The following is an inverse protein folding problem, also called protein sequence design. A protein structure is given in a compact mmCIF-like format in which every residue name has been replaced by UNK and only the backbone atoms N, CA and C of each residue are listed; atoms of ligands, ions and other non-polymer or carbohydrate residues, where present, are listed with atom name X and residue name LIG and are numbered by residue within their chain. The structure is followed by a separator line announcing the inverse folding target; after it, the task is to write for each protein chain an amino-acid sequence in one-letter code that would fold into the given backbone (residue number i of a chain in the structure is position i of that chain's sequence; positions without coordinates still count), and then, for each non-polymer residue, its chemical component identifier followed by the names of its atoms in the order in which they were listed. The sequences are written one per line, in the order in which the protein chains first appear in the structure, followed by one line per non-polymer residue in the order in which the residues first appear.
data_IF_563282609233
#
_entry.id   IF_563282609233
#
_cell.length_a   1.000
_cell.length_b   1.000
_cell.length_c   1.000
_cell.angle_alpha   90.00
_cell.angle_beta   90.00
_cell.angle_gamma   90.00
#
_symmetry.space_group_name_H-M   'P 1'
#
loop_
_entity.id
_entity.type
_entity.pdbx_description
1 polymer ?
2 non-polymer ?
3 water ?
#
# COMPACT_ATOMS: atom_id res chain seq x y z
N UNK A 2 13.23 16.96 17.13
CA UNK A 2 13.87 18.13 16.50
C UNK A 2 13.44 18.30 15.05
N UNK A 3 13.67 17.26 14.26
CA UNK A 3 13.20 17.27 12.87
C UNK A 3 11.69 17.12 12.80
N UNK A 4 11.12 16.31 13.69
CA UNK A 4 9.66 16.16 13.74
C UNK A 4 9.01 17.43 14.26
N UNK A 5 9.71 18.21 15.09
CA UNK A 5 9.17 19.48 15.57
C UNK A 5 9.26 20.56 14.51
N UNK A 6 10.23 20.46 13.60
CA UNK A 6 10.26 21.35 12.44
C UNK A 6 9.12 21.04 11.47
N UNK A 7 8.76 19.76 11.34
CA UNK A 7 7.63 19.39 10.50
C UNK A 7 6.33 19.92 11.06
N UNK A 8 6.18 19.91 12.40
CA UNK A 8 4.95 20.36 13.02
C UNK A 8 4.73 21.85 12.79
N UNK A 9 5.76 22.67 13.03
CA UNK A 9 5.60 24.11 12.85
C UNK A 9 5.36 24.50 11.40
N UNK A 10 5.61 23.61 10.45
CA UNK A 10 5.26 23.88 9.05
C UNK A 10 3.80 23.55 8.77
N UNK A 11 3.30 22.44 9.32
CA UNK A 11 1.88 22.12 9.21
C UNK A 11 1.01 23.16 9.89
N UNK A 12 1.54 23.84 10.91
CA UNK A 12 0.79 24.92 11.55
C UNK A 12 0.76 26.16 10.66
N UNK A 13 1.83 26.42 9.91
CA UNK A 13 1.83 27.57 9.01
C UNK A 13 0.81 27.41 7.91
N UNK A 14 0.46 26.18 7.55
CA UNK A 14 -0.58 25.96 6.55
C UNK A 14 -1.97 26.33 7.07
N UNK A 15 -2.14 26.43 8.39
CA UNK A 15 -3.46 26.74 8.95
C UNK A 15 -3.90 28.15 8.60
N UNK A 16 -2.95 29.08 8.39
CA UNK A 16 -3.33 30.44 8.02
C UNK A 16 -4.10 30.46 6.71
N UNK A 17 -3.76 29.55 5.80
CA UNK A 17 -4.44 29.47 4.52
C UNK A 17 -5.89 29.09 4.74
N UNK A 18 -6.81 29.86 4.16
CA UNK A 18 -8.22 29.63 4.37
C UNK A 18 -8.72 28.52 3.44
N UNK A 19 -9.45 27.56 4.01
CA UNK A 19 -9.92 26.40 3.31
C UNK A 19 -9.36 25.09 3.81
N UNK A 20 -8.24 25.13 4.55
CA UNK A 20 -7.54 23.94 4.98
C UNK A 20 -8.19 23.39 6.25
N UNK A 21 -8.51 22.09 6.24
CA UNK A 21 -8.88 21.40 7.46
C UNK A 21 -7.67 20.85 8.20
N UNK A 22 -6.75 20.23 7.47
CA UNK A 22 -5.56 19.68 8.09
C UNK A 22 -4.56 19.27 7.03
N UNK A 23 -3.44 18.72 7.50
CA UNK A 23 -2.35 18.32 6.63
C UNK A 23 -1.49 17.28 7.35
N UNK A 24 -0.60 16.65 6.60
CA UNK A 24 0.23 15.59 7.16
C UNK A 24 1.50 15.42 6.34
N UNK A 25 2.60 15.12 7.03
CA UNK A 25 3.89 14.84 6.40
C UNK A 25 4.08 13.33 6.37
N UNK A 26 4.14 12.77 5.18
CA UNK A 26 4.21 11.32 4.98
C UNK A 26 5.54 10.99 4.30
N UNK A 27 6.16 9.90 4.73
CA UNK A 27 7.38 9.44 4.07
C UNK A 27 7.03 8.80 2.73
N UNK A 28 7.92 8.96 1.75
CA UNK A 28 7.71 8.40 0.42
C UNK A 28 7.51 6.90 0.50
N UNK A 29 6.36 6.42 0.00
CA UNK A 29 5.99 5.01 0.05
C UNK A 29 6.04 4.48 1.49
N UNK A 30 5.66 5.32 2.45
CA UNK A 30 5.74 4.93 3.84
C UNK A 30 4.58 5.40 4.70
N UNK A 31 4.87 5.68 5.97
CA UNK A 31 3.88 6.08 6.94
C UNK A 31 3.94 7.58 7.26
N UNK A 32 3.08 7.97 8.18
CA UNK A 32 2.89 9.37 8.54
C UNK A 32 3.92 9.75 9.60
N UNK A 33 4.61 10.87 9.39
CA UNK A 33 5.66 11.34 10.29
C UNK A 33 5.13 12.40 11.25
N UNK A 34 4.28 13.29 10.75
CA UNK A 34 3.66 14.34 11.56
C UNK A 34 2.30 14.64 10.97
N UNK A 35 1.34 14.94 11.83
CA UNK A 35 -0.03 15.11 11.39
C UNK A 35 -0.68 16.34 12.02
N UNK A 36 -1.73 16.81 11.35
CA UNK A 36 -2.57 17.91 11.79
C UNK A 36 -4.03 17.68 11.41
N UNK A 37 -4.33 16.60 10.65
CA UNK A 37 -5.66 16.16 10.27
C UNK A 37 -6.63 16.22 11.44
N UNK A 38 -7.92 16.47 11.19
CA UNK A 38 -8.82 16.92 12.25
C UNK A 38 -9.46 15.85 13.13
N UNK A 39 -9.35 14.56 12.82
CA UNK A 39 -9.85 13.51 13.69
C UNK A 39 -10.97 12.68 13.09
N UNK A 40 -11.81 13.29 12.24
CA UNK A 40 -12.75 12.52 11.44
C UNK A 40 -12.09 11.94 10.20
N UNK A 41 -10.78 12.07 10.08
CA UNK A 41 -10.01 11.54 8.98
C UNK A 41 -9.16 10.39 9.49
N UNK A 42 -9.23 9.25 8.81
CA UNK A 42 -8.35 8.14 9.12
C UNK A 42 -6.97 8.43 8.54
N UNK A 43 -5.94 8.42 9.40
CA UNK A 43 -4.60 8.77 8.93
C UNK A 43 -3.99 7.66 8.10
N UNK A 44 -4.14 6.40 8.53
CA UNK A 44 -3.62 5.30 7.74
C UNK A 44 -4.30 5.20 6.38
N UNK A 45 -5.54 5.69 6.28
CA UNK A 45 -6.22 5.73 4.99
C UNK A 45 -5.60 6.79 4.08
N UNK A 46 -5.32 7.98 4.63
CA UNK A 46 -4.66 9.02 3.85
C UNK A 46 -3.27 8.59 3.44
N UNK A 47 -2.55 7.90 4.33
CA UNK A 47 -1.21 7.42 3.99
C UNK A 47 -1.25 6.42 2.85
N UNK A 48 -2.18 5.47 2.90
CA UNK A 48 -2.31 4.50 1.82
C UNK A 48 -2.77 5.17 0.52
N UNK A 49 -3.54 6.25 0.63
CA UNK A 49 -3.94 7.00 -0.56
C UNK A 49 -2.75 7.77 -1.14
N UNK A 50 -1.87 8.29 -0.27
CA UNK A 50 -0.75 9.08 -0.75
C UNK A 50 0.30 8.20 -1.44
N UNK A 51 0.49 6.97 -0.95
CA UNK A 51 1.45 6.09 -1.58
C UNK A 51 0.88 5.44 -2.84
N UNK A 52 -0.44 5.23 -2.88
CA UNK A 52 -1.05 4.66 -4.07
C UNK A 52 -1.04 5.65 -5.23
N UNK A 53 -1.25 6.94 -4.93
CA UNK A 53 -1.24 7.96 -5.96
C UNK A 53 0.18 8.19 -6.46
N UNK A 54 1.15 8.26 -5.53
CA UNK A 54 2.55 8.42 -5.92
C UNK A 54 3.00 7.29 -6.83
N UNK A 55 2.57 6.06 -6.52
CA UNK A 55 2.94 4.94 -7.38
C UNK A 55 2.21 5.00 -8.72
N UNK A 56 0.95 5.42 -8.70
CA UNK A 56 0.19 5.54 -9.94
C UNK A 56 0.72 6.67 -10.80
N UNK A 57 0.96 7.83 -10.19
CA UNK A 57 1.35 9.00 -10.96
C UNK A 57 2.76 8.86 -11.52
N UNK A 58 3.68 8.30 -10.73
CA UNK A 58 5.08 8.26 -11.15
C UNK A 58 5.31 7.22 -12.23
N UNK A 59 4.60 6.08 -12.18
CA UNK A 59 4.72 5.09 -13.24
C UNK A 59 4.13 5.62 -14.54
N UNK A 60 2.98 6.29 -14.47
CA UNK A 60 2.38 6.85 -15.68
C UNK A 60 3.16 8.04 -16.20
N UNK A 61 3.75 8.83 -15.31
CA UNK A 61 4.60 9.92 -15.77
C UNK A 61 5.85 9.39 -16.45
N UNK A 62 6.32 8.20 -16.05
CA UNK A 62 7.51 7.62 -16.68
C UNK A 62 7.22 7.14 -18.10
N UNK A 63 5.99 6.71 -18.37
CA UNK A 63 5.65 6.16 -19.67
C UNK A 63 5.07 7.19 -20.61
N UNK A 64 4.44 8.24 -20.08
CA UNK A 64 3.93 9.33 -20.89
C UNK A 64 4.96 10.42 -21.15
N UNK A 65 6.19 10.23 -20.67
CA UNK A 65 7.29 11.17 -20.91
C UNK A 65 6.96 12.55 -20.35
N UNK A 66 6.42 12.58 -19.15
CA UNK A 66 6.06 13.83 -18.49
C UNK A 66 7.04 14.23 -17.40
N UNK A 67 8.08 13.43 -17.17
CA UNK A 67 9.05 13.75 -16.14
C UNK A 67 8.68 13.23 -14.77
N UNK A 68 9.14 13.93 -13.73
CA UNK A 68 8.94 13.49 -12.35
C UNK A 68 7.64 14.05 -11.79
N UNK A 69 7.04 13.28 -10.88
CA UNK A 69 5.78 13.64 -10.27
C UNK A 69 5.96 14.83 -9.33
N UNK A 70 5.11 15.84 -9.47
CA UNK A 70 5.14 17.02 -8.61
C UNK A 70 4.03 17.00 -7.56
N UNK A 71 2.77 17.03 -7.99
CA UNK A 71 1.67 17.03 -7.04
C UNK A 71 0.41 16.49 -7.71
N UNK A 72 -0.50 16.00 -6.87
CA UNK A 72 -1.77 15.46 -7.32
C UNK A 72 -2.90 16.10 -6.53
N UNK A 73 -4.04 16.28 -7.19
CA UNK A 73 -5.21 16.93 -6.60
C UNK A 73 -6.44 16.09 -6.91
N UNK A 74 -7.27 15.84 -5.89
CA UNK A 74 -8.53 15.12 -6.04
C UNK A 74 -9.65 16.03 -5.56
N UNK A 75 -10.48 16.49 -6.50
CA UNK A 75 -11.60 17.38 -6.18
C UNK A 75 -12.88 16.56 -6.04
N UNK A 76 -13.44 16.55 -4.84
CA UNK A 76 -14.73 15.94 -4.55
C UNK A 76 -15.75 17.02 -4.26
N UNK A 77 -17.02 16.62 -4.13
CA UNK A 77 -18.07 17.61 -3.94
C UNK A 77 -18.02 18.25 -2.56
N UNK A 78 -17.50 17.54 -1.55
CA UNK A 78 -17.46 18.06 -0.19
C UNK A 78 -16.03 18.29 0.31
N UNK A 79 -15.03 18.13 -0.53
CA UNK A 79 -13.66 18.38 -0.10
C UNK A 79 -12.67 18.07 -1.20
N UNK A 80 -11.42 18.47 -0.97
CA UNK A 80 -10.34 18.23 -1.91
C UNK A 80 -9.19 17.55 -1.20
N UNK A 81 -8.44 16.75 -1.97
CA UNK A 81 -7.28 16.03 -1.47
C UNK A 81 -6.08 16.42 -2.32
N UNK A 82 -5.10 17.09 -1.71
CA UNK A 82 -3.87 17.46 -2.39
C UNK A 82 -2.71 16.64 -1.83
N UNK A 83 -1.80 16.26 -2.72
CA UNK A 83 -0.62 15.49 -2.35
C UNK A 83 0.59 16.12 -3.03
N UNK A 84 1.44 16.76 -2.25
CA UNK A 84 2.64 17.41 -2.78
C UNK A 84 3.85 16.54 -2.48
N UNK A 85 4.61 16.21 -3.54
CA UNK A 85 5.89 15.52 -3.40
C UNK A 85 6.97 16.60 -3.28
N UNK A 86 7.46 16.82 -2.06
CA UNK A 86 8.48 17.81 -1.78
C UNK A 86 9.70 17.08 -1.26
N UNK A 87 10.73 16.97 -2.10
CA UNK A 87 11.97 16.32 -1.70
C UNK A 87 11.81 14.85 -1.40
N UNK A 88 11.84 14.49 -0.12
CA UNK A 88 11.72 13.10 0.32
C UNK A 88 10.36 12.80 0.92
N UNK A 89 9.45 13.77 0.95
CA UNK A 89 8.20 13.63 1.69
C UNK A 89 7.01 13.81 0.77
N UNK A 90 5.85 13.36 1.28
CA UNK A 90 4.55 13.61 0.66
C UNK A 90 3.74 14.44 1.63
N UNK A 91 3.27 15.60 1.17
CA UNK A 91 2.45 16.48 1.98
C UNK A 91 1.00 16.33 1.54
N UNK A 92 0.20 15.67 2.36
CA UNK A 92 -1.22 15.52 2.10
C UNK A 92 -1.99 16.65 2.80
N UNK A 93 -2.96 17.21 2.10
CA UNK A 93 -3.74 18.33 2.63
C UNK A 93 -5.21 18.10 2.29
N UNK A 94 -6.08 18.28 3.27
CA UNK A 94 -7.53 18.15 3.11
C UNK A 94 -8.15 19.54 3.21
N UNK A 95 -9.00 19.88 2.24
CA UNK A 95 -9.60 21.21 2.20
C UNK A 95 -11.12 21.11 2.13
N UNK A 96 -11.74 22.29 2.17
CA UNK A 96 -13.16 22.46 1.99
C UNK A 96 -13.52 22.41 0.51
N UNK A 97 -14.83 22.37 0.23
CA UNK A 97 -15.28 22.56 -1.14
C UNK A 97 -15.29 24.03 -1.53
N UNK A 98 -15.41 24.92 -0.55
CA UNK A 98 -15.43 26.35 -0.81
C UNK A 98 -14.09 26.87 -1.32
N UNK A 99 -13.00 26.16 -1.04
CA UNK A 99 -11.67 26.68 -1.36
C UNK A 99 -11.44 26.78 -2.86
N UNK A 100 -10.85 27.89 -3.28
CA UNK A 100 -10.50 28.13 -4.68
C UNK A 100 -9.15 27.49 -4.99
N UNK A 101 -9.14 26.61 -6.00
CA UNK A 101 -7.95 25.79 -6.23
C UNK A 101 -6.73 26.63 -6.61
N UNK A 102 -6.94 27.69 -7.38
CA UNK A 102 -5.80 28.47 -7.87
C UNK A 102 -5.08 29.22 -6.77
N UNK A 103 -5.83 29.91 -5.92
CA UNK A 103 -5.23 30.58 -4.76
C UNK A 103 -4.70 29.54 -3.78
N UNK A 104 -5.43 28.45 -3.59
CA UNK A 104 -5.00 27.40 -2.67
C UNK A 104 -3.66 26.82 -3.10
N UNK A 105 -3.52 26.50 -4.39
CA UNK A 105 -2.29 25.87 -4.88
C UNK A 105 -1.11 26.83 -4.78
N UNK A 106 -1.33 28.12 -5.05
CA UNK A 106 -0.27 29.11 -4.92
C UNK A 106 0.11 29.34 -3.46
N UNK A 107 -0.85 29.23 -2.54
CA UNK A 107 -0.56 29.48 -1.14
C UNK A 107 0.23 28.33 -0.53
N UNK A 108 -0.11 27.09 -0.89
CA UNK A 108 0.62 25.94 -0.36
C UNK A 108 2.04 25.89 -0.91
N UNK A 109 2.22 26.17 -2.20
CA UNK A 109 3.54 26.07 -2.82
C UNK A 109 4.50 27.10 -2.24
N UNK A 110 4.00 28.24 -1.80
CA UNK A 110 4.86 29.25 -1.18
C UNK A 110 5.29 28.84 0.23
N UNK A 111 4.38 28.22 0.99
CA UNK A 111 4.72 27.83 2.36
C UNK A 111 5.50 26.52 2.41
N UNK A 112 5.35 25.66 1.42
CA UNK A 112 6.03 24.37 1.41
C UNK A 112 7.47 24.46 0.91
N UNK A 113 7.93 25.65 0.51
CA UNK A 113 9.34 25.80 0.16
C UNK A 113 10.25 25.68 1.37
N UNK A 114 9.73 25.93 2.58
CA UNK A 114 10.48 25.71 3.80
C UNK A 114 10.72 24.23 4.08
N UNK A 115 10.15 23.33 3.29
CA UNK A 115 10.38 21.91 3.40
C UNK A 115 11.46 21.42 2.43
N UNK A 116 12.15 22.34 1.76
CA UNK A 116 13.25 22.01 0.86
C UNK A 116 14.56 22.20 1.61
N UNK A 117 15.25 21.09 1.87
CA UNK A 117 16.55 21.15 2.53
C UNK A 117 17.30 19.84 2.32
N UNK B 2 -23.00 10.08 -35.46
CA UNK B 2 -23.97 10.97 -34.83
C UNK B 2 -23.52 11.40 -33.44
N UNK B 3 -23.39 10.41 -32.56
CA UNK B 3 -22.92 10.69 -31.20
C UNK B 3 -21.41 10.87 -31.17
N UNK B 4 -20.69 10.11 -32.00
CA UNK B 4 -19.24 10.32 -32.08
C UNK B 4 -18.92 11.66 -32.72
N UNK B 5 -19.81 12.16 -33.59
CA UNK B 5 -19.65 13.51 -34.13
C UNK B 5 -19.81 14.55 -33.04
N UNK B 6 -20.82 14.40 -32.19
CA UNK B 6 -21.02 15.32 -31.08
C UNK B 6 -19.88 15.24 -30.07
N UNK B 7 -19.41 14.02 -29.79
CA UNK B 7 -18.26 13.84 -28.89
C UNK B 7 -17.01 14.51 -29.46
N UNK B 8 -16.73 14.27 -30.74
CA UNK B 8 -15.54 14.86 -31.36
C UNK B 8 -15.62 16.38 -31.36
N UNK B 9 -16.82 16.93 -31.56
CA UNK B 9 -16.97 18.38 -31.54
C UNK B 9 -16.69 18.96 -30.16
N UNK B 10 -17.01 18.22 -29.10
CA UNK B 10 -16.69 18.70 -27.75
C UNK B 10 -15.19 18.72 -27.53
N UNK B 11 -14.49 17.66 -27.98
CA UNK B 11 -13.05 17.61 -27.82
C UNK B 11 -12.35 18.68 -28.65
N UNK B 12 -12.93 19.05 -29.80
CA UNK B 12 -12.33 20.08 -30.65
C UNK B 12 -12.43 21.45 -29.98
N UNK B 13 -13.53 21.71 -29.27
CA UNK B 13 -13.65 22.97 -28.54
C UNK B 13 -12.66 23.07 -27.40
N UNK B 14 -12.16 21.94 -26.90
CA UNK B 14 -11.13 21.99 -25.87
C UNK B 14 -9.80 22.51 -26.42
N UNK B 15 -9.59 22.36 -27.73
CA UNK B 15 -8.35 22.86 -28.34
C UNK B 15 -8.22 24.37 -28.19
N UNK B 16 -9.33 25.09 -28.08
CA UNK B 16 -9.27 26.54 -27.99
C UNK B 16 -8.62 27.00 -26.68
N UNK B 17 -8.70 26.20 -25.63
CA UNK B 17 -8.12 26.58 -24.34
C UNK B 17 -6.60 26.48 -24.43
N UNK B 18 -5.92 27.42 -23.78
CA UNK B 18 -4.47 27.54 -23.93
C UNK B 18 -3.75 26.39 -23.21
N UNK B 19 -2.80 25.79 -23.90
CA UNK B 19 -1.98 24.75 -23.33
C UNK B 19 -2.48 23.33 -23.49
N UNK B 20 -3.60 23.12 -24.18
CA UNK B 20 -4.18 21.79 -24.30
C UNK B 20 -3.50 21.04 -25.45
N UNK B 21 -2.85 19.93 -25.12
CA UNK B 21 -2.31 19.06 -26.16
C UNK B 21 -3.40 18.22 -26.80
N UNK B 22 -4.27 17.64 -26.00
CA UNK B 22 -5.33 16.79 -26.52
C UNK B 22 -6.23 16.32 -25.40
N UNK B 23 -7.22 15.53 -25.79
CA UNK B 23 -8.22 15.05 -24.84
C UNK B 23 -8.90 13.83 -25.44
N UNK B 24 -9.64 13.11 -24.58
CA UNK B 24 -10.31 11.89 -25.00
C UNK B 24 -11.51 11.64 -24.11
N UNK B 25 -12.51 11.00 -24.68
CA UNK B 25 -13.70 10.55 -23.97
C UNK B 25 -13.52 9.08 -23.64
N UNK B 26 -13.57 8.74 -22.36
CA UNK B 26 -13.34 7.38 -21.89
C UNK B 26 -14.57 6.92 -21.12
N UNK B 27 -15.07 5.73 -21.46
CA UNK B 27 -16.12 5.12 -20.67
C UNK B 27 -15.53 4.58 -19.38
N UNK B 28 -16.32 4.66 -18.30
CA UNK B 28 -15.84 4.16 -17.01
C UNK B 28 -15.48 2.68 -17.07
N UNK B 29 -16.03 1.95 -18.06
CA UNK B 29 -15.64 0.56 -18.27
C UNK B 29 -14.15 0.45 -18.59
N UNK B 30 -13.66 1.29 -19.51
CA UNK B 30 -12.24 1.34 -19.77
C UNK B 30 -11.85 1.54 -21.22
N UNK B 31 -12.83 1.77 -22.09
CA UNK B 31 -12.60 1.92 -23.52
C UNK B 31 -12.71 3.36 -23.96
N UNK B 32 -11.85 3.76 -24.89
CA UNK B 32 -11.89 5.11 -25.44
C UNK B 32 -12.98 5.19 -26.50
N UNK B 33 -13.88 6.16 -26.35
CA UNK B 33 -14.97 6.35 -27.30
C UNK B 33 -14.59 7.32 -28.40
N UNK B 34 -13.97 8.44 -28.02
CA UNK B 34 -13.58 9.50 -28.94
C UNK B 34 -12.29 10.11 -28.42
N UNK B 35 -11.36 10.42 -29.32
CA UNK B 35 -10.04 10.85 -28.88
C UNK B 35 -9.44 11.85 -29.85
N UNK B 36 -8.85 12.92 -29.29
CA UNK B 36 -8.02 13.87 -30.02
C UNK B 36 -6.59 13.88 -29.47
N UNK B 37 -6.15 12.77 -28.90
CA UNK B 37 -4.82 12.71 -28.30
C UNK B 37 -3.76 12.59 -29.39
N UNK B 38 -2.59 13.21 -29.22
CA UNK B 38 -1.54 13.13 -30.25
C UNK B 38 -0.98 11.72 -30.37
N UNK B 39 -0.14 11.55 -31.39
CA UNK B 39 0.39 10.23 -31.70
C UNK B 39 1.40 9.71 -30.70
N UNK B 40 2.07 10.59 -29.97
CA UNK B 40 3.08 10.16 -29.01
C UNK B 40 2.48 9.67 -27.70
N UNK B 41 1.18 9.90 -27.47
CA UNK B 41 0.51 9.42 -26.28
C UNK B 41 -0.04 8.03 -26.57
N UNK B 42 0.22 7.08 -25.66
CA UNK B 42 -0.36 5.76 -25.76
C UNK B 42 -1.76 5.78 -25.17
N UNK B 43 -2.76 5.53 -26.03
CA UNK B 43 -4.15 5.69 -25.61
C UNK B 43 -4.59 4.60 -24.65
N UNK B 44 -4.10 3.37 -24.85
CA UNK B 44 -4.39 2.28 -23.92
C UNK B 44 -3.94 2.63 -22.51
N UNK B 45 -2.88 3.42 -22.39
CA UNK B 45 -2.36 3.79 -21.08
C UNK B 45 -3.24 4.84 -20.41
N UNK B 46 -3.64 5.86 -21.18
CA UNK B 46 -4.48 6.92 -20.63
C UNK B 46 -5.82 6.36 -20.15
N UNK B 47 -6.37 5.40 -20.89
CA UNK B 47 -7.63 4.79 -20.47
C UNK B 47 -7.45 3.98 -19.18
N UNK B 48 -6.34 3.25 -19.08
CA UNK B 48 -6.07 2.51 -17.84
C UNK B 48 -5.79 3.47 -16.69
N UNK B 49 -5.10 4.58 -16.96
CA UNK B 49 -4.86 5.57 -15.92
C UNK B 49 -6.16 6.20 -15.44
N UNK B 50 -7.09 6.46 -16.37
CA UNK B 50 -8.34 7.14 -16.01
C UNK B 50 -9.23 6.24 -15.18
N UNK B 51 -9.31 4.96 -15.51
CA UNK B 51 -10.20 4.06 -14.78
C UNK B 51 -9.66 3.74 -13.39
N UNK B 52 -8.33 3.65 -13.25
CA UNK B 52 -7.76 3.37 -11.95
C UNK B 52 -7.86 4.57 -11.02
N UNK B 53 -7.57 5.76 -11.55
CA UNK B 53 -7.67 6.98 -10.74
C UNK B 53 -9.11 7.19 -10.29
N UNK B 54 -10.08 6.94 -11.19
CA UNK B 54 -11.48 6.98 -10.78
C UNK B 54 -11.75 5.96 -9.68
N UNK B 55 -11.22 4.75 -9.84
CA UNK B 55 -11.43 3.70 -8.83
C UNK B 55 -10.88 4.12 -7.48
N UNK B 56 -9.70 4.75 -7.48
CA UNK B 56 -9.08 5.15 -6.22
C UNK B 56 -9.76 6.39 -5.65
N UNK B 57 -10.07 7.36 -6.50
CA UNK B 57 -10.66 8.60 -6.03
C UNK B 57 -12.10 8.42 -5.58
N UNK B 58 -12.80 7.41 -6.11
CA UNK B 58 -14.15 7.13 -5.63
C UNK B 58 -14.12 6.31 -4.36
N UNK B 59 -13.24 5.30 -4.29
CA UNK B 59 -13.15 4.48 -3.09
C UNK B 59 -12.70 5.30 -1.89
N UNK B 60 -11.84 6.31 -2.11
CA UNK B 60 -11.37 7.13 -1.01
C UNK B 60 -12.39 8.20 -0.60
N UNK B 61 -13.10 8.77 -1.58
CA UNK B 61 -14.05 9.83 -1.27
C UNK B 61 -15.23 9.32 -0.45
N UNK B 62 -15.64 8.07 -0.65
CA UNK B 62 -16.74 7.53 0.14
C UNK B 62 -16.29 7.20 1.55
N UNK B 63 -15.09 6.62 1.70
CA UNK B 63 -14.60 6.27 3.03
C UNK B 63 -14.28 7.51 3.86
N UNK B 64 -13.96 8.62 3.20
CA UNK B 64 -13.69 9.88 3.87
C UNK B 64 -14.89 10.81 3.89
N UNK B 65 -16.05 10.36 3.41
CA UNK B 65 -17.29 11.12 3.47
C UNK B 65 -17.15 12.46 2.75
N UNK B 66 -16.53 12.43 1.57
CA UNK B 66 -16.29 13.62 0.77
C UNK B 66 -17.29 13.79 -0.36
N UNK B 67 -18.23 12.87 -0.50
CA UNK B 67 -19.20 12.96 -1.57
C UNK B 67 -18.72 12.31 -2.85
N UNK B 68 -19.32 12.75 -3.96
CA UNK B 68 -19.06 12.16 -5.27
C UNK B 68 -17.80 12.75 -5.90
N UNK B 69 -17.09 11.91 -6.65
CA UNK B 69 -15.85 12.34 -7.29
C UNK B 69 -16.14 13.22 -8.48
N UNK B 70 -15.42 14.35 -8.57
CA UNK B 70 -15.58 15.30 -9.65
C UNK B 70 -14.42 15.24 -10.65
N UNK B 71 -13.20 15.53 -10.21
CA UNK B 71 -12.08 15.53 -11.14
C UNK B 71 -10.78 15.35 -10.37
N UNK B 72 -9.75 14.93 -11.10
CA UNK B 72 -8.44 14.63 -10.54
C UNK B 72 -7.36 15.17 -11.46
N UNK B 73 -6.33 15.77 -10.87
CA UNK B 73 -5.28 16.44 -11.60
C UNK B 73 -3.93 15.88 -11.16
N UNK B 74 -3.10 15.50 -12.12
CA UNK B 74 -1.73 15.06 -11.87
C UNK B 74 -0.81 16.08 -12.52
N UNK B 75 -0.05 16.80 -11.71
CA UNK B 75 0.92 17.77 -12.21
C UNK B 75 2.30 17.13 -12.24
N UNK B 76 2.92 17.12 -13.40
CA UNK B 76 4.23 16.52 -13.60
C UNK B 76 5.22 17.58 -14.06
N UNK B 77 6.47 17.16 -14.26
CA UNK B 77 7.53 18.10 -14.61
C UNK B 77 7.35 18.68 -16.00
N UNK B 78 6.85 17.87 -16.94
CA UNK B 78 6.73 18.28 -18.34
C UNK B 78 5.28 18.20 -18.85
N UNK B 79 4.30 18.17 -17.96
CA UNK B 79 2.91 18.12 -18.39
C UNK B 79 1.97 17.88 -17.23
N UNK B 80 0.67 17.91 -17.55
CA UNK B 80 -0.38 17.69 -16.57
C UNK B 80 -1.39 16.71 -17.14
N UNK B 81 -2.03 15.97 -16.23
CA UNK B 81 -3.07 15.01 -16.58
C UNK B 81 -4.33 15.36 -15.80
N UNK B 82 -5.37 15.78 -16.49
CA UNK B 82 -6.66 16.09 -15.88
C UNK B 82 -7.68 15.03 -16.26
N UNK B 83 -8.45 14.58 -15.28
CA UNK B 83 -9.48 13.57 -15.48
C UNK B 83 -10.77 14.10 -14.87
N UNK B 84 -11.77 14.34 -15.72
CA UNK B 84 -13.05 14.88 -15.28
C UNK B 84 -14.12 13.80 -15.38
N UNK B 85 -14.86 13.61 -14.29
CA UNK B 85 -15.97 12.65 -14.26
C UNK B 85 -17.25 13.41 -14.61
N UNK B 86 -17.75 13.21 -15.84
CA UNK B 86 -18.95 13.88 -16.32
C UNK B 86 -19.96 12.80 -16.69
N UNK B 87 -20.91 12.55 -15.79
CA UNK B 87 -21.95 11.57 -16.06
C UNK B 87 -21.38 10.16 -16.06
N UNK B 88 -21.51 9.48 -17.20
CA UNK B 88 -21.10 8.09 -17.36
C UNK B 88 -19.68 7.98 -17.92
N UNK B 89 -19.00 9.10 -18.13
CA UNK B 89 -17.77 9.13 -18.92
C UNK B 89 -16.68 9.91 -18.19
N UNK B 90 -15.44 9.61 -18.54
CA UNK B 90 -14.26 10.29 -18.00
C UNK B 90 -13.57 11.05 -19.13
N UNK B 91 -13.30 12.32 -18.90
CA UNK B 91 -12.67 13.18 -19.89
C UNK B 91 -11.21 13.36 -19.50
N UNK B 92 -10.32 12.69 -20.22
CA UNK B 92 -8.88 12.86 -20.02
C UNK B 92 -8.37 14.06 -20.80
N UNK B 93 -7.46 14.83 -20.18
CA UNK B 93 -6.87 16.00 -20.82
C UNK B 93 -5.38 16.00 -20.50
N UNK B 94 -4.55 16.19 -21.53
CA UNK B 94 -3.10 16.30 -21.37
C UNK B 94 -2.71 17.73 -21.77
N UNK B 95 -2.04 18.43 -20.87
CA UNK B 95 -1.72 19.83 -21.07
C UNK B 95 -0.22 20.05 -20.91
N UNK B 96 0.20 21.30 -21.14
CA UNK B 96 1.57 21.70 -20.90
C UNK B 96 1.77 22.05 -19.43
N UNK B 97 3.02 21.99 -18.99
CA UNK B 97 3.35 22.33 -17.62
C UNK B 97 3.18 23.83 -17.37
N UNK B 98 3.41 24.64 -18.40
CA UNK B 98 3.31 26.09 -18.29
C UNK B 98 1.87 26.58 -18.19
N UNK B 99 0.89 25.75 -18.54
CA UNK B 99 -0.49 26.17 -18.46
C UNK B 99 -0.90 26.44 -17.02
N UNK B 100 -1.47 27.61 -16.77
CA UNK B 100 -1.95 27.96 -15.44
C UNK B 100 -3.10 27.03 -15.05
N UNK B 101 -2.96 26.37 -13.90
CA UNK B 101 -3.98 25.43 -13.45
C UNK B 101 -5.31 26.11 -13.18
N UNK B 102 -5.27 27.37 -12.74
CA UNK B 102 -6.49 28.07 -12.36
C UNK B 102 -7.42 28.35 -13.53
N UNK B 103 -6.91 29.06 -14.54
CA UNK B 103 -7.76 29.42 -15.68
C UNK B 103 -8.06 28.21 -16.53
N UNK B 104 -7.20 27.18 -16.50
CA UNK B 104 -7.47 25.98 -17.29
C UNK B 104 -8.57 25.15 -16.66
N UNK B 105 -8.54 24.96 -15.33
CA UNK B 105 -9.62 24.25 -14.66
C UNK B 105 -10.95 24.96 -14.82
N UNK B 106 -10.93 26.30 -14.85
CA UNK B 106 -12.15 27.07 -14.98
C UNK B 106 -12.74 26.95 -16.39
N UNK B 107 -11.90 27.14 -17.42
CA UNK B 107 -12.39 27.05 -18.78
C UNK B 107 -12.82 25.64 -19.14
N UNK B 108 -12.16 24.63 -18.57
CA UNK B 108 -12.48 23.25 -18.90
C UNK B 108 -13.88 22.88 -18.44
N UNK B 109 -14.21 23.21 -17.18
CA UNK B 109 -15.55 22.91 -16.68
C UNK B 109 -16.63 23.64 -17.48
N UNK B 110 -16.31 24.82 -18.01
CA UNK B 110 -17.29 25.54 -18.81
C UNK B 110 -17.54 24.83 -20.14
N UNK B 111 -16.48 24.34 -20.77
CA UNK B 111 -16.62 23.66 -22.06
C UNK B 111 -17.16 22.25 -21.91
N UNK B 112 -16.98 21.62 -20.75
CA UNK B 112 -17.41 20.25 -20.55
C UNK B 112 -18.86 20.14 -20.08
N UNK B 113 -19.51 21.27 -19.77
CA UNK B 113 -20.93 21.26 -19.43
C UNK B 113 -21.80 20.81 -20.58
N UNK B 114 -21.36 21.00 -21.82
CA UNK B 114 -22.10 20.51 -22.99
C UNK B 114 -22.13 18.98 -23.05
N UNK B 115 -21.48 18.28 -22.13
CA UNK B 115 -21.48 16.82 -22.14
C UNK B 115 -22.61 16.22 -21.32
N UNK B 116 -23.43 17.04 -20.69
CA UNK B 116 -24.53 16.56 -19.86
C UNK B 116 -25.84 16.67 -20.65
N UNK B 117 -26.45 15.53 -20.90
CA UNK B 117 -27.72 15.51 -21.64
C UNK B 117 -28.52 14.24 -21.35
N UNK C 2 7.26 -15.97 -23.23
CA UNK C 2 8.30 -16.93 -22.88
C UNK C 2 8.58 -16.98 -21.39
N UNK C 3 8.97 -15.83 -20.84
CA UNK C 3 9.20 -15.73 -19.40
C UNK C 3 7.89 -15.75 -18.63
N UNK C 4 6.88 -15.04 -19.14
CA UNK C 4 5.54 -15.06 -18.54
C UNK C 4 4.94 -16.45 -18.61
N UNK C 5 5.31 -17.23 -19.62
CA UNK C 5 4.75 -18.57 -19.75
C UNK C 5 5.49 -19.57 -18.87
N UNK C 6 6.77 -19.34 -18.59
CA UNK C 6 7.48 -20.18 -17.63
C UNK C 6 7.04 -19.87 -16.20
N UNK C 7 6.72 -18.61 -15.92
CA UNK C 7 6.19 -18.26 -14.60
C UNK C 7 4.77 -18.81 -14.43
N UNK C 8 3.98 -18.80 -15.50
CA UNK C 8 2.65 -19.39 -15.44
C UNK C 8 2.72 -20.89 -15.21
N UNK C 9 3.76 -21.54 -15.73
CA UNK C 9 3.84 -22.99 -15.65
C UNK C 9 4.14 -23.45 -14.22
N UNK C 10 4.95 -22.68 -13.49
CA UNK C 10 5.30 -23.08 -12.13
C UNK C 10 4.18 -22.76 -11.16
N UNK C 11 3.40 -21.70 -11.41
CA UNK C 11 2.23 -21.45 -10.58
C UNK C 11 1.21 -22.57 -10.72
N UNK C 12 1.13 -23.18 -11.90
CA UNK C 12 0.27 -24.35 -12.08
C UNK C 12 0.86 -25.55 -11.33
N UNK C 13 2.18 -25.62 -11.21
CA UNK C 13 2.80 -26.70 -10.44
C UNK C 13 2.38 -26.62 -8.98
N UNK C 14 2.31 -25.41 -8.43
CA UNK C 14 1.88 -25.23 -7.05
C UNK C 14 0.42 -25.66 -6.85
N UNK C 15 -0.37 -25.70 -7.91
CA UNK C 15 -1.79 -25.99 -7.79
C UNK C 15 -2.04 -27.40 -7.24
N UNK C 16 -1.14 -28.34 -7.53
CA UNK C 16 -1.33 -29.72 -7.07
C UNK C 16 -1.02 -29.91 -5.59
N UNK C 17 -0.40 -28.94 -4.93
CA UNK C 17 -0.17 -29.04 -3.50
C UNK C 17 -1.49 -28.86 -2.76
N UNK C 18 -1.73 -29.72 -1.77
CA UNK C 18 -3.02 -29.73 -1.09
C UNK C 18 -3.21 -28.46 -0.28
N UNK C 19 -4.34 -27.78 -0.52
CA UNK C 19 -4.72 -26.63 0.27
C UNK C 19 -4.37 -25.29 -0.33
N UNK C 20 -3.89 -25.23 -1.57
CA UNK C 20 -3.47 -23.98 -2.19
C UNK C 20 -4.67 -23.35 -2.90
N UNK C 21 -5.07 -22.16 -2.46
CA UNK C 21 -6.11 -21.43 -3.17
C UNK C 21 -5.58 -20.82 -4.46
N UNK C 22 -4.31 -20.44 -4.49
CA UNK C 22 -3.75 -19.74 -5.62
C UNK C 22 -2.42 -19.12 -5.23
N UNK C 23 -1.76 -18.54 -6.23
CA UNK C 23 -0.43 -18.01 -6.01
C UNK C 23 -0.13 -16.94 -7.05
N UNK C 24 0.90 -16.16 -6.78
CA UNK C 24 1.28 -15.07 -7.65
C UNK C 24 2.78 -14.83 -7.55
N UNK C 25 3.38 -14.43 -8.66
CA UNK C 25 4.79 -14.05 -8.72
C UNK C 25 4.86 -12.53 -8.70
N UNK C 26 5.51 -11.98 -7.68
CA UNK C 26 5.57 -10.55 -7.47
C UNK C 26 7.04 -10.12 -7.54
N UNK C 27 7.25 -8.89 -7.98
CA UNK C 27 8.57 -8.30 -7.93
C UNK C 27 8.90 -7.84 -6.52
N UNK C 28 10.20 -7.89 -6.19
CA UNK C 28 10.66 -7.19 -4.99
C UNK C 28 10.33 -5.71 -5.08
N UNK C 29 10.36 -5.15 -6.29
CA UNK C 29 9.86 -3.81 -6.53
C UNK C 29 8.45 -3.65 -6.01
N UNK C 30 7.50 -4.39 -6.57
CA UNK C 30 6.13 -4.31 -6.10
C UNK C 30 5.07 -4.91 -7.00
N UNK C 31 5.32 -4.93 -8.31
CA UNK C 31 4.32 -5.39 -9.24
C UNK C 31 4.23 -6.90 -9.36
N UNK C 32 3.05 -7.35 -9.78
CA UNK C 32 2.79 -8.75 -10.07
C UNK C 32 3.17 -9.00 -11.53
N UNK C 33 3.88 -10.10 -11.78
CA UNK C 33 4.30 -10.48 -13.11
C UNK C 33 3.41 -11.57 -13.67
N UNK C 34 3.02 -12.52 -12.81
CA UNK C 34 2.13 -13.60 -13.17
C UNK C 34 1.32 -13.99 -11.94
N UNK C 35 0.10 -14.46 -12.16
CA UNK C 35 -0.81 -14.70 -11.05
C UNK C 35 -1.81 -15.77 -11.40
N UNK C 36 -2.14 -16.61 -10.41
CA UNK C 36 -3.29 -17.51 -10.45
C UNK C 36 -4.20 -17.27 -9.26
N UNK C 37 -4.15 -16.10 -8.66
CA UNK C 37 -4.95 -15.81 -7.47
C UNK C 37 -6.43 -15.82 -7.84
N UNK C 38 -7.29 -16.30 -6.94
CA UNK C 38 -8.73 -16.32 -7.22
C UNK C 38 -9.28 -14.93 -7.50
N UNK C 39 -10.48 -14.91 -8.09
CA UNK C 39 -11.11 -13.64 -8.45
C UNK C 39 -11.49 -12.79 -7.26
N UNK C 40 -11.78 -13.42 -6.11
CA UNK C 40 -12.14 -12.69 -4.90
C UNK C 40 -10.94 -12.21 -4.11
N UNK C 41 -9.73 -12.34 -4.66
CA UNK C 41 -8.52 -11.83 -4.02
C UNK C 41 -8.10 -10.57 -4.76
N UNK C 42 -7.97 -9.46 -4.04
CA UNK C 42 -7.46 -8.23 -4.64
C UNK C 42 -5.96 -8.39 -4.87
N UNK C 43 -5.56 -8.44 -6.14
CA UNK C 43 -4.17 -8.74 -6.46
C UNK C 43 -3.23 -7.63 -6.01
N UNK C 44 -3.66 -6.38 -6.13
CA UNK C 44 -2.82 -5.28 -5.64
C UNK C 44 -2.66 -5.30 -4.13
N UNK C 45 -3.66 -5.81 -3.41
CA UNK C 45 -3.54 -5.93 -1.96
C UNK C 45 -2.45 -6.91 -1.59
N UNK C 46 -2.38 -8.04 -2.30
CA UNK C 46 -1.30 -9.01 -2.07
C UNK C 46 0.04 -8.39 -2.42
N UNK C 47 0.11 -7.63 -3.52
CA UNK C 47 1.37 -7.01 -3.91
C UNK C 47 1.84 -6.01 -2.88
N UNK C 48 0.94 -5.13 -2.42
CA UNK C 48 1.32 -4.19 -1.37
C UNK C 48 1.65 -4.92 -0.07
N UNK C 49 1.01 -6.08 0.16
CA UNK C 49 1.34 -6.88 1.34
C UNK C 49 2.72 -7.51 1.19
N UNK C 50 3.06 -7.99 -0.01
CA UNK C 50 4.33 -8.66 -0.21
C UNK C 50 5.52 -7.72 -0.04
N UNK C 51 5.34 -6.43 -0.36
CA UNK C 51 6.45 -5.50 -0.24
C UNK C 51 6.61 -4.98 1.18
N UNK C 52 5.50 -4.71 1.86
CA UNK C 52 5.57 -4.25 3.24
C UNK C 52 6.18 -5.31 4.15
N UNK C 53 5.84 -6.59 3.91
CA UNK C 53 6.44 -7.67 4.69
C UNK C 53 7.92 -7.83 4.35
N UNK C 54 8.27 -7.64 3.07
CA UNK C 54 9.66 -7.75 2.67
C UNK C 54 10.51 -6.70 3.37
N UNK C 55 10.04 -5.44 3.39
CA UNK C 55 10.82 -4.38 3.98
C UNK C 55 10.85 -4.48 5.50
N UNK C 56 9.80 -5.04 6.10
CA UNK C 56 9.76 -5.19 7.55
C UNK C 56 10.62 -6.35 8.00
N UNK C 57 10.60 -7.47 7.27
CA UNK C 57 11.33 -8.66 7.67
C UNK C 57 12.80 -8.61 7.27
N UNK C 58 13.21 -7.65 6.44
CA UNK C 58 14.60 -7.49 6.05
C UNK C 58 15.33 -6.46 6.91
N UNK C 59 14.70 -5.31 7.17
CA UNK C 59 15.29 -4.36 8.11
C UNK C 59 15.45 -4.98 9.49
N UNK C 60 14.47 -5.79 9.92
CA UNK C 60 14.55 -6.42 11.22
C UNK C 60 15.60 -7.53 11.24
N UNK C 61 15.69 -8.30 10.15
CA UNK C 61 16.69 -9.37 10.10
C UNK C 61 18.11 -8.80 10.13
N UNK C 62 18.32 -7.66 9.49
CA UNK C 62 19.66 -7.04 9.50
C UNK C 62 19.97 -6.45 10.87
N UNK C 63 18.97 -5.84 11.52
CA UNK C 63 19.20 -5.23 12.83
C UNK C 63 19.29 -6.28 13.93
N UNK C 64 18.64 -7.43 13.76
CA UNK C 64 18.76 -8.53 14.71
C UNK C 64 19.90 -9.48 14.37
N UNK C 65 20.65 -9.19 13.30
CA UNK C 65 21.77 -10.02 12.86
C UNK C 65 21.32 -11.45 12.55
N UNK C 66 20.20 -11.56 11.83
CA UNK C 66 19.64 -12.85 11.46
C UNK C 66 19.93 -13.25 10.02
N UNK C 67 20.58 -12.39 9.25
CA UNK C 67 20.89 -12.70 7.87
C UNK C 67 19.80 -12.26 6.91
N UNK C 68 19.78 -12.90 5.74
CA UNK C 68 18.88 -12.53 4.67
C UNK C 68 17.51 -13.16 4.85
N UNK C 69 16.48 -12.43 4.40
CA UNK C 69 15.10 -12.88 4.53
C UNK C 69 14.79 -14.00 3.56
N UNK C 70 14.23 -15.10 4.08
CA UNK C 70 13.88 -16.26 3.27
C UNK C 70 12.38 -16.28 2.93
N UNK C 71 11.53 -16.37 3.95
CA UNK C 71 10.09 -16.41 3.72
C UNK C 71 9.36 -16.01 4.98
N UNK C 72 8.11 -15.56 4.81
CA UNK C 72 7.26 -15.15 5.91
C UNK C 72 5.92 -15.87 5.79
N UNK C 73 5.35 -16.19 6.95
CA UNK C 73 4.10 -16.93 7.04
C UNK C 73 3.16 -16.19 7.97
N UNK C 74 1.92 -15.98 7.50
CA UNK C 74 0.89 -15.34 8.31
C UNK C 74 -0.29 -16.30 8.38
N UNK C 75 -0.56 -16.82 9.57
CA UNK C 75 -1.64 -17.77 9.81
C UNK C 75 -2.84 -17.01 10.38
N UNK C 76 -3.93 -16.98 9.63
CA UNK C 76 -5.17 -16.36 10.05
C UNK C 76 -6.23 -17.44 10.31
N UNK C 77 -7.36 -17.01 10.86
CA UNK C 77 -8.40 -17.94 11.27
C UNK C 77 -8.96 -18.72 10.09
N UNK C 78 -9.07 -18.07 8.92
CA UNK C 78 -9.67 -18.68 7.74
C UNK C 78 -8.71 -18.78 6.56
N UNK C 79 -7.42 -18.59 6.77
CA UNK C 79 -6.47 -18.72 5.68
C UNK C 79 -5.07 -18.38 6.14
N UNK C 80 -4.11 -18.78 5.31
CA UNK C 80 -2.69 -18.53 5.55
C UNK C 80 -2.10 -17.75 4.39
N UNK C 81 -1.19 -16.82 4.71
CA UNK C 81 -0.48 -16.02 3.72
C UNK C 81 1.00 -16.36 3.77
N UNK C 82 1.52 -16.90 2.67
CA UNK C 82 2.93 -17.29 2.57
C UNK C 82 3.63 -16.44 1.53
N UNK C 83 4.76 -15.86 1.90
CA UNK C 83 5.57 -15.05 1.01
C UNK C 83 6.98 -15.62 0.98
N UNK C 84 7.42 -16.07 -0.19
CA UNK C 84 8.74 -16.67 -0.38
C UNK C 84 9.59 -15.73 -1.23
N UNK C 85 10.72 -15.30 -0.69
CA UNK C 85 11.67 -14.47 -1.42
C UNK C 85 12.67 -15.41 -2.11
N UNK C 86 12.51 -15.58 -3.42
CA UNK C 86 13.37 -16.46 -4.20
C UNK C 86 13.98 -15.67 -5.34
N UNK C 87 15.29 -15.55 -5.34
CA UNK C 87 15.98 -14.71 -6.31
C UNK C 87 15.62 -13.25 -6.13
N UNK C 88 15.11 -12.65 -7.21
CA UNK C 88 14.69 -11.26 -7.22
C UNK C 88 13.18 -11.11 -7.11
N UNK C 89 12.47 -12.17 -6.72
CA UNK C 89 11.02 -12.15 -6.78
C UNK C 89 10.42 -12.73 -5.51
N UNK C 90 9.18 -12.31 -5.24
CA UNK C 90 8.40 -12.77 -4.10
C UNK C 90 7.29 -13.66 -4.62
N UNK C 91 7.19 -14.87 -4.08
CA UNK C 91 6.13 -15.81 -4.43
C UNK C 91 5.09 -15.77 -3.32
N UNK C 92 3.90 -15.26 -3.62
CA UNK C 92 2.79 -15.23 -2.68
C UNK C 92 1.91 -16.44 -2.89
N UNK C 93 1.46 -17.05 -1.78
CA UNK C 93 0.60 -18.22 -1.83
C UNK C 93 -0.51 -18.07 -0.79
N UNK C 94 -1.76 -18.24 -1.22
CA UNK C 94 -2.92 -18.20 -0.35
C UNK C 94 -3.46 -19.61 -0.20
N UNK C 95 -3.59 -20.06 1.04
CA UNK C 95 -3.96 -21.45 1.31
C UNK C 95 -5.25 -21.53 2.11
N UNK C 96 -5.83 -22.72 2.12
CA UNK C 96 -7.02 -22.97 2.92
C UNK C 96 -6.66 -22.96 4.40
N UNK C 97 -7.69 -22.78 5.24
CA UNK C 97 -7.48 -22.68 6.68
C UNK C 97 -7.02 -24.00 7.26
N UNK C 98 -7.43 -25.13 6.66
CA UNK C 98 -7.09 -26.46 7.15
C UNK C 98 -5.74 -26.96 6.68
N UNK C 99 -5.08 -26.27 5.75
CA UNK C 99 -3.85 -26.79 5.14
C UNK C 99 -2.76 -26.96 6.19
N UNK C 100 -2.15 -28.15 6.21
CA UNK C 100 -1.13 -28.46 7.19
C UNK C 100 0.15 -27.69 6.88
N UNK C 101 0.59 -26.85 7.82
CA UNK C 101 1.70 -25.93 7.55
C UNK C 101 3.00 -26.68 7.31
N UNK C 102 3.32 -27.65 8.16
CA UNK C 102 4.60 -28.34 8.03
C UNK C 102 4.74 -29.10 6.73
N UNK C 103 3.66 -29.78 6.31
CA UNK C 103 3.70 -30.50 5.05
C UNK C 103 3.65 -29.53 3.87
N UNK C 104 3.05 -28.36 4.07
CA UNK C 104 2.95 -27.38 3.00
C UNK C 104 4.29 -26.71 2.72
N UNK C 105 4.99 -26.30 3.78
CA UNK C 105 6.27 -25.62 3.59
C UNK C 105 7.29 -26.50 2.89
N UNK C 106 7.23 -27.81 3.12
CA UNK C 106 8.20 -28.72 2.51
C UNK C 106 7.96 -28.87 1.01
N UNK C 107 6.72 -29.13 0.61
CA UNK C 107 6.41 -29.29 -0.81
C UNK C 107 6.51 -27.98 -1.55
N UNK C 108 6.32 -26.85 -0.87
CA UNK C 108 6.37 -25.56 -1.55
C UNK C 108 7.81 -25.18 -1.88
N UNK C 109 8.74 -25.40 -0.94
CA UNK C 109 10.15 -25.13 -1.23
C UNK C 109 10.68 -26.04 -2.34
N UNK C 110 10.18 -27.28 -2.40
CA UNK C 110 10.64 -28.21 -3.44
C UNK C 110 10.13 -27.81 -4.82
N UNK C 111 8.89 -27.32 -4.89
CA UNK C 111 8.34 -26.93 -6.18
C UNK C 111 8.88 -25.59 -6.66
N UNK C 112 9.19 -24.68 -5.73
CA UNK C 112 9.70 -23.35 -6.06
C UNK C 112 11.19 -23.35 -6.38
N UNK C 113 11.88 -24.47 -6.20
CA UNK C 113 13.29 -24.53 -6.58
C UNK C 113 13.47 -24.40 -8.09
N UNK C 114 12.43 -24.66 -8.88
CA UNK C 114 12.49 -24.45 -10.33
C UNK C 114 12.49 -22.97 -10.70
N UNK C 115 12.26 -22.08 -9.75
CA UNK C 115 12.31 -20.65 -10.00
C UNK C 115 13.71 -20.08 -9.87
N UNK C 116 14.69 -20.89 -9.45
CA UNK C 116 16.06 -20.45 -9.30
C UNK C 116 16.78 -20.58 -10.63
N UNK C 117 17.19 -19.45 -11.21
CA UNK C 117 17.93 -19.43 -12.46
C UNK C 117 18.56 -18.07 -12.69
N UNK D 2 3.21 -11.42 41.05
CA UNK D 2 1.92 -12.11 41.00
C UNK D 2 1.61 -12.59 39.59
N UNK D 3 1.14 -11.67 38.74
CA UNK D 3 0.92 -11.99 37.35
C UNK D 3 2.20 -11.94 36.53
N UNK D 4 3.16 -11.10 36.93
CA UNK D 4 4.44 -11.06 36.23
C UNK D 4 5.26 -12.29 36.58
N UNK D 5 5.11 -12.82 37.81
CA UNK D 5 5.67 -14.12 38.14
C UNK D 5 5.12 -15.21 37.24
N UNK D 6 3.81 -15.17 36.96
CA UNK D 6 3.18 -16.19 36.13
C UNK D 6 3.64 -16.10 34.68
N UNK D 7 3.84 -14.88 34.18
CA UNK D 7 4.36 -14.72 32.83
C UNK D 7 5.78 -15.25 32.72
N UNK D 8 6.57 -15.11 33.78
CA UNK D 8 7.97 -15.56 33.73
C UNK D 8 8.08 -17.08 33.66
N UNK D 9 7.25 -17.79 34.41
CA UNK D 9 7.32 -19.25 34.41
C UNK D 9 6.77 -19.87 33.13
N UNK D 10 6.05 -19.11 32.31
CA UNK D 10 5.59 -19.64 31.03
C UNK D 10 6.70 -19.52 29.99
N UNK D 11 7.39 -18.37 29.94
CA UNK D 11 8.55 -18.24 29.08
C UNK D 11 9.65 -19.21 29.47
N UNK D 12 9.73 -19.57 30.75
CA UNK D 12 10.70 -20.56 31.18
C UNK D 12 10.28 -21.96 30.71
N UNK D 13 8.97 -22.23 30.68
CA UNK D 13 8.51 -23.52 30.16
C UNK D 13 8.79 -23.65 28.68
N UNK D 14 8.79 -22.54 27.94
CA UNK D 14 9.14 -22.56 26.52
C UNK D 14 10.60 -22.92 26.28
N UNK D 15 11.44 -22.88 27.31
CA UNK D 15 12.87 -23.11 27.12
C UNK D 15 13.16 -24.56 26.77
N UNK D 16 12.36 -25.50 27.29
CA UNK D 16 12.61 -26.92 27.06
C UNK D 16 12.38 -27.35 25.61
N UNK D 17 11.73 -26.52 24.80
CA UNK D 17 11.52 -26.87 23.40
C UNK D 17 12.82 -26.68 22.63
N UNK D 18 13.01 -27.48 21.58
CA UNK D 18 14.27 -27.50 20.87
C UNK D 18 14.45 -26.25 20.03
N UNK D 19 15.64 -25.66 20.08
CA UNK D 19 15.99 -24.54 19.24
C UNK D 19 15.57 -23.18 19.73
N UNK D 20 14.89 -23.09 20.88
CA UNK D 20 14.41 -21.81 21.37
C UNK D 20 15.57 -21.07 22.02
N UNK D 21 15.82 -19.84 21.56
CA UNK D 21 16.80 -18.98 22.21
C UNK D 21 16.19 -18.17 23.35
N UNK D 22 14.88 -17.96 23.32
CA UNK D 22 14.23 -17.09 24.27
C UNK D 22 12.92 -16.60 23.70
N UNK D 23 12.19 -15.86 24.54
CA UNK D 23 10.86 -15.42 24.16
C UNK D 23 10.49 -14.19 24.98
N UNK D 24 9.36 -13.61 24.62
CA UNK D 24 8.85 -12.43 25.31
C UNK D 24 7.34 -12.40 25.16
N UNK D 25 6.67 -11.78 26.14
CA UNK D 25 5.23 -11.54 26.09
C UNK D 25 5.05 -10.03 25.98
N UNK D 26 4.39 -9.60 24.90
CA UNK D 26 4.30 -8.19 24.55
C UNK D 26 2.83 -7.78 24.59
N UNK D 27 2.59 -6.55 25.05
CA UNK D 27 1.25 -5.99 25.05
C UNK D 27 0.77 -5.78 23.61
N UNK D 28 -0.52 -6.02 23.39
CA UNK D 28 -1.10 -5.79 22.07
C UNK D 28 -1.03 -4.31 21.73
N UNK D 29 -0.23 -3.99 20.70
CA UNK D 29 0.06 -2.60 20.32
C UNK D 29 0.68 -1.83 21.49
N UNK D 30 1.58 -2.48 22.20
CA UNK D 30 2.24 -1.90 23.37
C UNK D 30 3.67 -2.37 23.50
N UNK D 31 4.12 -2.51 24.74
CA UNK D 31 5.49 -2.88 25.02
C UNK D 31 5.65 -4.24 25.68
N UNK D 32 6.86 -4.54 26.15
CA UNK D 32 7.16 -5.85 26.72
C UNK D 32 6.75 -5.89 28.20
N UNK D 33 6.14 -6.99 28.60
CA UNK D 33 5.78 -7.23 29.99
C UNK D 33 6.79 -8.14 30.68
N UNK D 34 7.17 -9.22 30.02
CA UNK D 34 8.17 -10.15 30.52
C UNK D 34 9.03 -10.60 29.35
N UNK D 35 10.24 -11.06 29.67
CA UNK D 35 11.17 -11.42 28.61
C UNK D 35 12.23 -12.37 29.13
N UNK D 36 12.52 -13.41 28.34
CA UNK D 36 13.70 -14.24 28.49
C UNK D 36 14.63 -14.13 27.28
N UNK D 37 14.61 -12.98 26.60
CA UNK D 37 15.44 -12.82 25.40
C UNK D 37 16.92 -12.71 25.79
N UNK D 38 17.83 -13.20 24.95
CA UNK D 38 19.25 -13.06 25.26
C UNK D 38 19.69 -11.60 25.19
N UNK D 39 20.93 -11.37 25.65
CA UNK D 39 21.46 -10.02 25.74
C UNK D 39 21.73 -9.36 24.40
N UNK D 40 21.93 -10.15 23.34
CA UNK D 40 22.20 -9.61 22.03
C UNK D 40 20.95 -9.26 21.24
N UNK D 41 19.78 -9.36 21.85
CA UNK D 41 18.51 -9.03 21.21
C UNK D 41 18.02 -7.71 21.78
N UNK D 42 17.75 -6.75 20.91
CA UNK D 42 17.17 -5.48 21.30
C UNK D 42 15.69 -5.69 21.60
N UNK D 43 15.33 -5.65 22.88
CA UNK D 43 13.95 -5.87 23.27
C UNK D 43 13.03 -4.80 22.71
N UNK D 44 13.50 -3.55 22.68
CA UNK D 44 12.70 -2.49 22.08
C UNK D 44 12.44 -2.74 20.61
N UNK D 45 13.39 -3.38 19.91
CA UNK D 45 13.20 -3.69 18.50
C UNK D 45 12.13 -4.76 18.32
N UNK D 46 12.17 -5.81 19.14
CA UNK D 46 11.22 -6.90 19.02
C UNK D 46 9.80 -6.41 19.28
N UNK D 47 9.65 -5.49 20.24
CA UNK D 47 8.33 -4.92 20.50
C UNK D 47 7.80 -4.13 19.31
N UNK D 48 8.68 -3.35 18.66
CA UNK D 48 8.28 -2.64 17.46
C UNK D 48 7.95 -3.61 16.32
N UNK D 49 8.60 -4.77 16.31
CA UNK D 49 8.34 -5.76 15.27
C UNK D 49 7.00 -6.45 15.48
N UNK D 50 6.69 -6.82 16.74
CA UNK D 50 5.48 -7.57 17.02
C UNK D 50 4.24 -6.73 16.75
N UNK D 51 4.27 -5.44 17.08
CA UNK D 51 3.10 -4.60 16.90
C UNK D 51 2.94 -4.16 15.45
N UNK D 52 4.05 -3.95 14.73
CA UNK D 52 3.96 -3.61 13.33
C UNK D 52 3.48 -4.79 12.49
N UNK D 53 3.89 -6.01 12.86
CA UNK D 53 3.42 -7.18 12.14
C UNK D 53 1.96 -7.46 12.46
N UNK D 54 1.56 -7.27 13.72
CA UNK D 54 0.17 -7.46 14.09
C UNK D 54 -0.74 -6.51 13.32
N UNK D 55 -0.32 -5.26 13.16
CA UNK D 55 -1.12 -4.31 12.38
C UNK D 55 -1.19 -4.73 10.92
N UNK D 56 -0.08 -5.21 10.37
CA UNK D 56 -0.06 -5.65 8.99
C UNK D 56 -1.00 -6.84 8.79
N UNK D 57 -0.89 -7.84 9.68
CA UNK D 57 -1.63 -9.08 9.48
C UNK D 57 -3.13 -8.89 9.59
N UNK D 58 -3.58 -8.08 10.54
CA UNK D 58 -5.01 -7.96 10.80
C UNK D 58 -5.72 -7.06 9.79
N UNK D 59 -5.05 -6.02 9.30
CA UNK D 59 -5.65 -5.24 8.22
C UNK D 59 -5.73 -6.07 6.95
N UNK D 60 -4.73 -6.92 6.71
CA UNK D 60 -4.77 -7.81 5.54
C UNK D 60 -5.78 -8.93 5.74
N UNK D 61 -5.85 -9.50 6.93
CA UNK D 61 -6.80 -10.59 7.17
C UNK D 61 -8.24 -10.11 7.06
N UNK D 62 -8.50 -8.84 7.43
CA UNK D 62 -9.86 -8.33 7.39
C UNK D 62 -10.29 -7.99 5.97
N UNK D 63 -9.40 -7.35 5.19
CA UNK D 63 -9.76 -6.98 3.83
C UNK D 63 -9.76 -8.19 2.89
N UNK D 64 -8.90 -9.17 3.14
CA UNK D 64 -8.90 -10.41 2.38
C UNK D 64 -9.91 -11.42 2.90
N UNK D 65 -10.66 -11.06 3.94
CA UNK D 65 -11.69 -11.93 4.52
C UNK D 65 -11.09 -13.23 5.04
N UNK D 66 -10.11 -13.09 5.93
CA UNK D 66 -9.39 -14.23 6.49
C UNK D 66 -9.62 -14.41 7.98
N UNK D 67 -10.37 -13.51 8.62
CA UNK D 67 -10.70 -13.67 10.02
C UNK D 67 -9.66 -13.14 10.98
N UNK D 68 -9.60 -13.75 12.17
CA UNK D 68 -8.72 -13.28 13.22
C UNK D 68 -7.30 -13.79 13.03
N UNK D 69 -6.33 -12.89 13.23
CA UNK D 69 -4.93 -13.25 13.13
C UNK D 69 -4.53 -14.18 14.27
N UNK D 70 -3.82 -15.27 13.91
CA UNK D 70 -3.36 -16.26 14.87
C UNK D 70 -1.87 -16.13 15.17
N UNK D 71 -1.02 -16.30 14.17
CA UNK D 71 0.42 -16.21 14.39
C UNK D 71 1.11 -15.87 13.08
N UNK D 72 2.36 -15.40 13.21
CA UNK D 72 3.18 -15.00 12.09
C UNK D 72 4.60 -15.51 12.29
N UNK D 73 5.20 -16.02 11.22
CA UNK D 73 6.54 -16.61 11.27
C UNK D 73 7.42 -15.95 10.23
N UNK D 74 8.57 -15.46 10.66
CA UNK D 74 9.58 -14.91 9.76
C UNK D 74 10.76 -15.87 9.78
N UNK D 75 11.02 -16.52 8.65
CA UNK D 75 12.15 -17.42 8.51
C UNK D 75 13.30 -16.67 7.84
N UNK D 76 14.42 -16.55 8.54
CA UNK D 76 15.59 -15.85 8.05
C UNK D 76 16.75 -16.82 7.90
N UNK D 77 17.89 -16.28 7.47
CA UNK D 77 19.07 -17.10 7.19
C UNK D 77 19.60 -17.76 8.46
N UNK D 78 19.68 -17.01 9.56
CA UNK D 78 20.29 -17.49 10.79
C UNK D 78 19.31 -17.50 11.95
N UNK D 79 18.02 -17.58 11.69
CA UNK D 79 17.05 -17.63 12.76
C UNK D 79 15.64 -17.45 12.26
N UNK D 80 14.69 -17.81 13.13
CA UNK D 80 13.28 -17.65 12.88
C UNK D 80 12.68 -16.72 13.92
N UNK D 81 11.67 -15.96 13.51
CA UNK D 81 10.93 -15.08 14.41
C UNK D 81 9.48 -15.51 14.38
N UNK D 82 8.96 -15.91 15.53
CA UNK D 82 7.57 -16.32 15.67
C UNK D 82 6.82 -15.34 16.57
N UNK D 83 5.59 -15.02 16.17
CA UNK D 83 4.71 -14.14 16.94
C UNK D 83 3.36 -14.82 17.07
N UNK D 84 2.94 -15.08 18.30
CA UNK D 84 1.68 -15.77 18.58
C UNK D 84 0.72 -14.82 19.28
N UNK D 85 -0.50 -14.72 18.75
CA UNK D 85 -1.55 -13.91 19.36
C UNK D 85 -2.38 -14.78 20.29
N UNK D 86 -2.35 -14.48 21.59
CA UNK D 86 -3.01 -15.28 22.61
C UNK D 86 -3.63 -14.33 23.62
N UNK D 87 -4.96 -14.27 23.64
CA UNK D 87 -5.64 -13.27 24.46
C UNK D 87 -5.35 -11.88 23.92
N UNK D 88 -5.00 -10.98 24.83
CA UNK D 88 -4.64 -9.61 24.48
C UNK D 88 -3.13 -9.42 24.35
N UNK D 89 -2.38 -10.50 24.14
CA UNK D 89 -0.93 -10.49 24.24
C UNK D 89 -0.31 -11.16 23.03
N UNK D 90 0.90 -10.72 22.70
CA UNK D 90 1.71 -11.31 21.63
C UNK D 90 2.93 -11.96 22.27
N UNK D 91 3.21 -13.19 21.90
CA UNK D 91 4.38 -13.92 22.38
C UNK D 91 5.37 -14.02 21.23
N UNK D 92 6.50 -13.32 21.36
CA UNK D 92 7.58 -13.39 20.37
C UNK D 92 8.57 -14.48 20.76
N UNK D 93 9.06 -15.21 19.76
CA UNK D 93 9.98 -16.33 19.98
C UNK D 93 11.07 -16.29 18.92
N UNK D 94 12.33 -16.37 19.36
CA UNK D 94 13.48 -16.42 18.48
C UNK D 94 14.08 -17.81 18.57
N UNK D 95 14.29 -18.45 17.43
CA UNK D 95 14.78 -19.83 17.39
C UNK D 95 16.06 -19.92 16.58
N UNK D 96 16.61 -21.13 16.54
CA UNK D 96 17.73 -21.42 15.67
C UNK D 96 17.23 -21.64 14.25
N UNK D 97 18.17 -21.56 13.29
CA UNK D 97 17.79 -21.75 11.89
C UNK D 97 17.47 -23.21 11.60
N UNK D 98 18.14 -24.15 12.26
CA UNK D 98 17.93 -25.56 12.02
C UNK D 98 16.67 -26.11 12.66
N UNK D 99 16.02 -25.36 13.56
CA UNK D 99 14.80 -25.84 14.20
C UNK D 99 13.70 -26.08 13.17
N UNK D 100 13.17 -27.29 13.16
CA UNK D 100 12.12 -27.64 12.21
C UNK D 100 10.82 -26.92 12.56
N UNK D 101 10.22 -26.27 11.54
CA UNK D 101 9.05 -25.45 11.78
C UNK D 101 7.85 -26.27 12.25
N UNK D 102 7.74 -27.52 11.79
CA UNK D 102 6.59 -28.35 12.11
C UNK D 102 6.43 -28.69 13.58
N UNK D 103 7.43 -29.37 14.16
CA UNK D 103 7.33 -29.75 15.57
C UNK D 103 7.45 -28.52 16.48
N UNK D 104 8.15 -27.48 16.01
CA UNK D 104 8.22 -26.24 16.77
C UNK D 104 6.86 -25.56 16.88
N UNK D 105 6.06 -25.63 15.81
CA UNK D 105 4.73 -25.02 15.83
C UNK D 105 3.82 -25.72 16.83
N UNK D 106 3.80 -27.05 16.80
CA UNK D 106 2.91 -27.80 17.68
C UNK D 106 3.32 -27.67 19.15
N UNK D 107 4.63 -27.74 19.43
CA UNK D 107 5.08 -27.70 20.82
C UNK D 107 4.86 -26.33 21.45
N UNK D 108 4.90 -25.25 20.66
CA UNK D 108 4.68 -23.92 21.22
C UNK D 108 3.23 -23.70 21.59
N UNK D 109 2.29 -24.15 20.74
CA UNK D 109 0.88 -23.93 21.02
C UNK D 109 0.42 -24.76 22.22
N UNK D 110 1.01 -25.94 22.40
CA UNK D 110 0.67 -26.75 23.57
C UNK D 110 1.15 -26.09 24.85
N UNK D 111 2.34 -25.48 24.82
CA UNK D 111 2.89 -24.85 26.02
C UNK D 111 2.29 -23.47 26.28
N UNK D 112 1.73 -22.83 25.27
CA UNK D 112 1.18 -21.49 25.43
C UNK D 112 -0.33 -21.50 25.72
N UNK D 113 -0.94 -22.67 25.88
CA UNK D 113 -2.35 -22.71 26.25
C UNK D 113 -2.60 -22.19 27.66
N UNK D 114 -1.59 -22.22 28.52
CA UNK D 114 -1.72 -21.72 29.89
C UNK D 114 -1.76 -20.20 29.98
N UNK D 115 -1.74 -19.50 28.85
CA UNK D 115 -1.85 -18.04 28.84
C UNK D 115 -3.28 -17.56 28.69
N UNK D 116 -4.23 -18.47 28.45
CA UNK D 116 -5.63 -18.11 28.31
C UNK D 116 -6.33 -18.33 29.65
N UNK D 117 -6.87 -17.26 30.23
CA UNK D 117 -7.56 -17.34 31.50
C UNK D 117 -8.51 -16.19 31.71
#
# INVERSE_FOLDING_TARGET
GPMIEFFQEILISLKKIKGIHGSAIIERYGGIISSTLPGWVNQELIAALATHILKISEKSASELNLGTFLDAIIENERGKLLFYAIGDKIVSVITTHDAKLGILDMKLRAALEKLKF
GPMIEFFQEILISLKKIKGIHGSAIIERYGGIISSTLPGWVNQELIAALATHILKISEKSASELNLGTFLDAIIENERGKLLFYAIGDKIVSVITTHDAKLGILDMKLRAALEKLKF
GPMIEFFQEILISLKKIKGIHGSAIIERYGGIISSTLPGWVNQELIAALATHILKISEKSASELNLGTFLDAIIENERGKLLFYAIGDKIVSVITTHDAKLGILDMKLRAALEKLKF
GPMIEFFQEILISLKKIKGIHGSAIIERYGGIISSTLPGWVNQELIAALATHILKISEKSASELNLGTFLDAIIENERGKLLFYAIGDKIVSVITTHDAKLGILDMKLRAALEKLKF
#
